data_IF_612783351864
#
_entry.id   IF_612783351864
#
_cell.length_a   1.000
_cell.length_b   1.000
_cell.length_c   1.000
_cell.angle_alpha   90.00
_cell.angle_beta   90.00
_cell.angle_gamma   90.00
#
_symmetry.space_group_name_H-M   'P 1'
#
loop_
_entity.id
_entity.type
_entity.pdbx_description
1 polymer ?
#
# COMPACT_ATOMS: atom_id res chain seq x y z
N UNK A 1 -8.23 14.27 -23.29
CA UNK A 1 -10.11 14.75 -23.03
C UNK A 1 -11.07 14.43 -23.99
N UNK A 2 -10.84 13.90 -25.69
CA UNK A 2 -11.27 13.72 -26.42
C UNK A 2 -11.69 12.37 -26.16
N UNK A 3 -10.22 11.59 -26.30
CA UNK A 3 -10.15 10.39 -26.05
C UNK A 3 -10.85 9.72 -24.92
N UNK A 4 -10.77 10.35 -23.73
CA UNK A 4 -11.63 9.39 -22.76
C UNK A 4 -13.27 9.97 -23.06
N UNK A 5 -13.84 11.05 -23.93
CA UNK A 5 -15.20 11.36 -24.40
C UNK A 5 -15.18 10.12 -25.20
N UNK A 6 -14.73 9.50 -26.04
CA UNK A 6 -14.62 8.93 -27.23
C UNK A 6 -14.95 7.12 -26.46
N UNK A 7 -14.09 6.79 -25.68
CA UNK A 7 -13.92 5.95 -24.86
C UNK A 7 -14.74 5.85 -23.89
N UNK A 8 -15.53 6.44 -23.06
CA UNK A 8 -16.93 6.68 -22.57
C UNK A 8 -18.07 6.59 -23.31
N UNK A 9 -18.39 6.86 -24.61
CA UNK A 9 -19.33 6.94 -25.42
C UNK A 9 -19.67 8.38 -24.96
N UNK A 10 -19.72 9.36 -24.74
CA UNK A 10 -20.11 10.49 -24.34
C UNK A 10 -19.35 11.99 -25.01
N UNK A 11 -20.26 12.56 -25.22
CA UNK A 11 -19.85 13.86 -26.15
C UNK A 11 -18.60 14.70 -25.19
N UNK A 12 -17.67 15.22 -26.18
CA UNK A 12 -16.34 16.09 -25.34
C UNK A 12 -17.19 16.65 -24.03
N UNK A 13 -18.17 17.76 -24.90
CA UNK A 13 -18.81 18.82 -24.26
C UNK A 13 -19.31 18.01 -23.05
N UNK A 14 -19.81 16.74 -22.64
CA UNK A 14 -19.89 16.28 -21.27
C UNK A 14 -19.18 16.27 -20.44
N UNK A 15 -17.80 16.23 -20.95
CA UNK A 15 -16.89 15.37 -19.94
C UNK A 15 -16.15 16.77 -19.48
N UNK A 16 -15.96 18.05 -20.37
CA UNK A 16 -15.60 19.39 -19.75
C UNK A 16 -17.19 20.02 -19.17
N UNK A 17 -17.71 19.36 -18.98
CA UNK A 17 -19.09 19.82 -17.88
C UNK A 17 -18.61 18.98 -16.62
N UNK A 18 -17.82 18.09 -16.54
CA UNK A 18 -17.41 17.73 -15.12
C UNK A 18 -16.18 17.63 -14.28
N UNK A 19 -15.13 17.92 -15.76
CA UNK A 19 -13.96 18.06 -15.19
C UNK A 19 -13.33 18.87 -16.36
N UNK A 20 -12.32 19.92 -15.94
CA UNK A 20 -11.75 21.23 -16.04
C UNK A 20 -10.99 20.51 -17.40
N UNK A 21 -10.08 19.20 -16.57
CA UNK A 21 -8.75 19.22 -17.34
C UNK A 21 -8.31 17.50 -17.10
N UNK A 22 -7.65 16.81 -18.35
CA UNK A 22 -7.45 15.69 -17.92
C UNK A 22 -6.62 15.31 -16.35
N UNK A 23 -6.44 15.90 -15.72
CA UNK A 23 -5.80 16.12 -13.99
C UNK A 23 -6.33 15.79 -13.43
N UNK A 24 -7.73 16.52 -13.26
CA UNK A 24 -8.99 16.21 -12.53
C UNK A 24 -10.09 15.04 -12.76
N UNK A 25 -9.82 14.60 -14.15
CA UNK A 25 -10.51 13.12 -14.36
C UNK A 25 -9.43 12.22 -13.43
N UNK A 26 -8.11 12.52 -13.43
CA UNK A 26 -7.24 11.22 -13.01
C UNK A 26 -7.27 11.43 -11.39
N UNK A 27 -7.30 12.73 -10.81
CA UNK A 27 -7.52 12.77 -9.36
C UNK A 27 -8.66 12.19 -8.83
N UNK A 28 -10.08 12.23 -9.92
CA UNK A 28 -11.14 11.72 -9.39
C UNK A 28 -11.18 10.66 -9.22
N UNK A 29 -10.53 9.48 -10.85
CA UNK A 29 -10.26 8.21 -10.66
C UNK A 29 -9.49 7.64 -9.32
N UNK A 30 -8.27 8.48 -9.29
CA UNK A 30 -7.79 7.92 -8.19
C UNK A 30 -8.44 8.10 -6.76
N UNK A 31 -9.35 8.93 -6.12
CA UNK A 31 -10.15 8.85 -5.32
C UNK A 31 -11.18 8.45 -5.24
N UNK A 32 -12.06 7.88 -5.92
CA UNK A 32 -12.80 6.42 -6.20
C UNK A 32 -12.05 5.08 -5.87
N UNK A 33 -11.05 4.93 -6.64
CA UNK A 33 -10.14 3.60 -6.60
C UNK A 33 -9.83 4.10 -4.82
N UNK A 34 -9.03 4.89 -4.42
CA UNK A 34 -8.57 4.64 -3.11
C UNK A 34 -9.56 4.77 -2.02
N UNK A 35 -10.60 4.97 -2.66
CA UNK A 35 -11.91 4.89 -1.16
C UNK A 35 -12.54 3.72 -1.21
N UNK A 36 -11.84 2.57 -2.17
CA UNK A 36 -11.90 1.19 -1.75
C UNK A 36 -11.28 0.48 -1.89
N UNK A 37 -10.04 1.12 -0.71
CA UNK A 37 -8.80 0.11 -0.08
C UNK A 37 -9.51 0.03 1.17
N UNK A 38 -9.24 -0.93 1.86
CA UNK A 38 -10.02 -1.15 2.93
C UNK A 38 -9.94 -1.01 4.21
N UNK A 39 -10.13 -0.35 5.22
CA UNK A 39 -9.74 0.45 6.19
C UNK A 39 -9.92 -0.75 7.57
N UNK A 40 -8.43 -0.99 7.80
CA UNK A 40 -8.61 -2.05 8.98
C UNK A 40 -9.15 -1.14 10.06
N UNK A 41 -9.76 -2.10 11.29
CA UNK A 41 -10.64 -1.35 12.37
C UNK A 41 -9.20 -1.60 13.34
N UNK A 42 -8.56 -0.37 13.58
CA UNK A 42 -7.08 -0.18 14.26
C UNK A 42 -7.99 -0.35 15.78
N UNK A 43 -8.74 -0.26 16.26
CA UNK A 43 -9.54 -0.20 17.52
C UNK A 43 -9.81 -2.12 18.38
N UNK A 44 -9.81 -2.90 17.46
CA UNK A 44 -10.38 -4.21 17.10
C UNK A 44 -9.43 -4.70 18.61
N UNK A 45 -10.32 -5.77 18.95
CA UNK A 45 -9.54 -6.36 20.39
C UNK A 45 -8.77 -7.62 19.58
N UNK A 46 -7.90 -7.27 19.05
CA UNK A 46 -6.89 -8.32 18.80
C UNK A 46 -5.73 -8.26 18.55
N UNK A 47 -4.67 -8.99 18.86
CA UNK A 47 -3.28 -8.35 18.37
C UNK A 47 -2.83 -7.32 17.91
N UNK A 48 -2.23 -6.11 17.54
CA UNK A 48 -1.59 -4.67 16.61
C UNK A 48 -0.86 -5.93 15.88
N UNK A 49 -0.30 -7.05 16.04
CA UNK A 49 0.07 -7.55 14.48
C UNK A 49 -0.68 -8.28 13.77
N UNK A 50 -1.81 -8.94 14.18
CA UNK A 50 -2.96 -9.27 13.81
C UNK A 50 -3.24 -8.17 12.07
N UNK A 51 -3.90 -7.03 12.88
CA UNK A 51 -4.34 -6.13 12.40
C UNK A 51 -3.35 -5.71 11.02
N UNK A 52 -2.09 -5.63 11.28
CA UNK A 52 -0.91 -5.42 10.58
C UNK A 52 -0.73 -6.54 9.30
N UNK A 53 -0.62 -7.87 10.21
CA UNK A 53 -0.97 -8.75 8.86
C UNK A 53 -2.25 -8.71 8.15
N UNK A 54 -3.10 -8.50 8.55
CA UNK A 54 -4.54 -8.24 7.43
C UNK A 54 -4.69 -6.80 6.55
N UNK A 55 -4.27 -5.93 7.36
CA UNK A 55 -4.38 -4.85 6.41
C UNK A 55 -3.19 -4.90 5.47
N UNK A 56 -1.65 -5.13 5.16
CA UNK A 56 -0.86 -5.65 4.87
C UNK A 56 -0.99 -6.66 3.75
N UNK A 57 -1.72 -7.71 4.05
CA UNK A 57 -2.21 -8.66 2.85
C UNK A 57 -3.61 -8.61 2.38
N UNK A 58 -4.66 -8.10 2.84
CA UNK A 58 -5.60 -7.02 1.83
C UNK A 58 -5.24 -6.09 0.88
N UNK A 59 -4.47 -5.15 1.13
CA UNK A 59 -3.88 -3.73 0.26
C UNK A 59 -2.98 -4.45 -0.90
N UNK A 60 -1.27 -5.65 -0.15
CA UNK A 60 -1.39 -5.90 -1.36
C UNK A 60 -2.02 -6.98 -2.19
N UNK A 61 -3.29 -8.05 -1.93
CA UNK A 61 -4.39 -8.35 -2.89
C UNK A 61 -4.93 -7.04 -3.77
N UNK A 62 -5.12 -6.31 -2.94
CA UNK A 62 -5.55 -4.90 -4.05
C UNK A 62 -4.67 -4.43 -5.10
N UNK A 63 -3.45 -4.59 -4.58
CA UNK A 63 -1.98 -4.03 -5.56
C UNK A 63 -2.02 -5.15 -6.98
N UNK A 64 -2.55 -6.49 -6.40
CA UNK A 64 -2.16 -7.63 -7.68
C UNK A 64 -3.06 -7.87 -8.22
N UNK A 65 -4.59 -8.23 -7.85
CA UNK A 65 -5.38 -8.54 -8.06
C UNK A 65 -6.29 -7.78 -9.20
N UNK A 66 -7.11 -7.82 -10.17
CA UNK A 66 -7.57 -7.46 -10.99
C UNK A 66 -8.41 -6.55 -10.57
N UNK A 67 -8.71 -4.95 -10.65
CA UNK A 67 -9.28 -4.19 -9.98
C UNK A 67 -9.03 -3.10 -10.19
N UNK A 68 -10.06 -1.86 -9.77
CA UNK A 68 -9.72 -0.07 -10.10
C UNK A 68 -8.53 0.05 -9.04
N UNK A 69 -8.24 -0.64 -7.91
CA UNK A 69 -7.00 -0.11 -7.04
C UNK A 69 -5.85 -0.40 -7.82
N UNK A 70 -6.31 -1.65 -8.64
CA UNK A 70 -4.63 -2.03 -9.14
C UNK A 70 -4.36 -1.88 -10.17
N UNK A 71 -5.46 -1.51 -10.98
CA UNK A 71 -5.17 -0.66 -12.21
C UNK A 71 -4.81 0.74 -12.03
N UNK A 72 -5.38 1.94 -11.10
CA UNK A 72 -4.69 2.87 -10.88
C UNK A 72 -3.52 3.18 -10.15
N UNK A 73 -3.08 2.28 -9.46
CA UNK A 73 -1.74 2.23 -8.83
C UNK A 73 -0.83 1.57 -10.16
N UNK A 74 -0.72 1.08 -11.00
CA UNK A 74 -0.34 0.50 -11.99
C UNK A 74 -0.27 1.96 -12.95
N UNK A 75 -1.05 2.76 -12.97
CA UNK A 75 -1.10 4.24 -13.75
C UNK A 75 -0.53 5.37 -13.12
N UNK A 76 -0.33 4.94 -11.50
CA UNK A 76 0.60 6.29 -11.12
C UNK A 76 2.13 5.84 -10.99
N UNK A 77 1.85 4.50 -10.75
CA UNK A 77 3.58 3.69 -10.54
C UNK A 77 4.18 4.13 -12.17
N UNK A 78 3.65 3.62 -13.11
CA UNK A 78 4.35 3.52 -14.16
C UNK A 78 3.87 3.86 -15.21
N UNK A 79 2.80 4.39 -15.73
CA UNK A 79 2.23 5.06 -16.65
C UNK A 79 2.11 6.67 -16.27
N UNK A 80 2.74 7.56 -15.35
CA UNK A 80 2.40 8.75 -14.98
C UNK A 80 3.79 9.07 -14.90
N UNK A 81 4.02 9.82 -15.87
CA UNK A 81 5.51 10.52 -16.23
C UNK A 81 5.87 11.29 -15.18
N UNK A 82 7.09 12.01 -14.34
CA UNK A 82 7.34 13.09 -13.64
C UNK A 82 7.98 14.51 -14.40
N UNK A 83 6.79 14.89 -14.38
CA UNK A 83 6.70 16.18 -14.87
C UNK A 83 5.96 17.36 -13.76
N UNK A 84 5.98 18.55 -13.95
CA UNK A 84 4.85 19.76 -13.28
C UNK A 84 3.59 19.86 -13.80
N UNK A 85 3.44 19.06 -14.78
CA UNK A 85 2.02 18.88 -15.30
C UNK A 85 0.88 17.99 -14.09
N UNK A 86 1.96 17.09 -14.20
CA UNK A 86 1.33 15.46 -13.11
C UNK A 86 1.78 15.95 -11.66
N UNK A 87 2.55 16.61 -11.72
CA UNK A 87 2.66 16.98 -9.93
C UNK A 87 1.32 16.71 -8.85
N UNK A 88 0.03 17.14 -8.87
CA UNK A 88 -0.91 16.39 -8.20
C UNK A 88 -0.84 15.46 -8.40
N UNK A 89 -1.04 14.58 -9.24
CA UNK A 89 -0.74 12.80 -9.39
C UNK A 89 0.34 12.45 -8.34
N UNK A 90 1.54 12.72 -8.52
CA UNK A 90 2.52 12.78 -7.70
C UNK A 90 2.49 12.76 -6.40
N UNK A 91 2.13 13.78 -6.15
CA UNK A 91 1.41 13.59 -4.45
C UNK A 91 0.26 12.98 -3.73
N UNK A 92 -0.71 12.74 -4.85
CA UNK A 92 -1.75 12.30 -4.67
C UNK A 92 -0.91 10.62 -4.46
N UNK A 93 0.18 10.00 -5.16
CA UNK A 93 0.76 8.68 -4.49
C UNK A 93 1.64 8.49 -3.74
N UNK A 94 2.16 9.55 -3.16
CA UNK A 94 2.90 10.46 -2.01
C UNK A 94 2.49 10.16 -0.62
N UNK A 95 1.16 10.22 -0.94
CA UNK A 95 -0.02 10.61 0.31
C UNK A 95 -0.29 9.71 0.63
N UNK A 96 -0.37 8.74 0.02
CA UNK A 96 -0.61 6.91 -0.26
C UNK A 96 0.81 6.42 0.79
N UNK A 97 1.79 6.12 -0.06
CA UNK A 97 2.66 6.05 0.37
C UNK A 97 2.95 6.39 2.00
N UNK A 98 3.03 7.47 2.26
CA UNK A 98 2.76 7.83 3.72
C UNK A 98 2.02 7.45 4.71
N UNK A 99 0.73 7.31 3.60
CA UNK A 99 -0.39 6.19 4.74
C UNK A 99 0.26 5.30 5.25
N UNK A 100 0.39 4.35 4.33
CA UNK A 100 0.63 3.16 4.66
C UNK A 100 1.88 2.98 5.42
N UNK A 101 2.63 3.83 5.50
CA UNK A 101 4.01 3.82 6.28
C UNK A 101 3.85 4.18 7.56
N UNK A 102 2.77 5.56 7.71
CA UNK A 102 2.36 5.65 9.16
C UNK A 102 1.45 4.54 9.78
N UNK A 103 0.91 3.84 9.10
CA UNK A 103 -0.28 3.10 9.71
C UNK A 103 0.78 1.64 10.02
N UNK A 104 1.57 0.88 9.04
CA UNK A 104 2.33 0.33 9.37
C UNK A 104 3.45 0.56 10.87
N UNK A 105 4.07 1.47 11.25
CA UNK A 105 4.34 2.45 12.41
C UNK A 105 3.93 2.11 13.85
N UNK A 106 2.78 2.69 12.95
CA UNK A 106 1.51 2.84 14.37
C UNK A 106 1.35 1.33 15.13
N UNK A 107 0.82 0.45 14.35
CA UNK A 107 0.67 -0.86 14.55
C UNK A 107 1.96 -1.63 15.20
N UNK A 108 3.02 -1.31 15.12
CA UNK A 108 4.38 -1.64 15.67
C UNK A 108 4.51 -1.17 16.32
N UNK A 109 4.67 0.31 17.09
CA UNK A 109 4.50 0.70 17.73
C UNK A 109 3.58 0.36 19.21
N UNK A 110 2.38 0.02 18.60
CA UNK A 110 1.21 -0.48 19.34
C UNK A 110 1.23 -2.12 20.05
N UNK A 111 2.04 -2.65 19.23
CA UNK A 111 2.38 -3.97 19.79
C UNK A 111 3.58 -3.93 20.57
N UNK A 112 4.45 -3.34 20.61
CA UNK A 112 5.46 -2.86 22.02
C UNK A 112 4.64 -2.30 22.96
N UNK A 113 3.62 -1.31 22.75
CA UNK A 113 3.11 -1.03 24.09
C UNK A 113 2.44 -1.92 24.69
N UNK A 114 1.75 -2.90 23.88
CA UNK A 114 0.70 -3.82 24.45
C UNK A 114 1.37 -5.27 25.00
N UNK A 115 3.10 -4.93 24.87
CA UNK A 115 4.01 -6.31 25.79
C UNK A 115 3.75 -7.22 24.11
N UNK A 116 3.88 -7.19 22.88
CA UNK A 116 3.50 -8.51 22.02
C UNK A 116 4.92 -8.53 21.14
N UNK A 117 5.35 -6.88 20.95
CA UNK A 117 6.59 -6.93 20.84
C UNK A 117 8.05 -6.74 22.02
N UNK A 118 9.27 -6.99 21.91
CA UNK A 118 10.13 -5.98 22.95
C UNK A 118 9.90 -4.89 23.09
N UNK A 119 10.37 -4.44 24.34
CA UNK A 119 10.16 -2.82 24.42
C UNK A 119 10.96 -2.16 24.05
N UNK A 120 12.35 -2.52 23.79
CA UNK A 120 13.46 -1.84 22.85
C UNK A 120 13.65 -1.97 21.36
N UNK A 121 13.11 -2.66 20.89
CA UNK A 121 12.70 -2.69 19.83
C UNK A 121 12.95 -1.51 19.10
N UNK A 122 13.76 -1.37 17.71
CA UNK A 122 14.35 -0.32 17.27
C UNK A 122 12.62 -0.64 15.49
N UNK A 123 11.72 0.68 16.87
CA UNK A 123 10.48 0.89 15.54
C UNK A 123 10.73 1.40 13.89
N UNK A 124 11.65 2.41 14.16
CA UNK A 124 11.79 2.97 12.32
C UNK A 124 12.53 1.95 11.96
N UNK A 125 13.43 1.46 12.76
CA UNK A 125 14.30 -0.07 11.46
C UNK A 125 13.41 -1.27 10.96
N UNK A 126 12.54 -1.80 12.26
CA UNK A 126 11.45 -2.66 12.52
C UNK A 126 10.66 -2.24 11.23
N UNK A 127 10.32 -1.11 10.94
CA UNK A 127 8.86 -0.49 9.86
C UNK A 127 9.70 -0.38 8.61
N UNK A 128 10.68 -0.33 8.19
CA UNK A 128 11.74 -0.23 6.91
C UNK A 128 11.92 -1.86 6.49
N UNK A 129 11.91 -2.87 7.77
CA UNK A 129 12.30 -4.17 7.63
C UNK A 129 11.00 -4.78 6.94
N UNK A 130 9.88 -4.59 7.76
CA UNK A 130 8.78 -5.25 7.19
C UNK A 130 8.24 -4.64 5.27
N UNK A 131 8.61 -3.08 5.52
CA UNK A 131 7.89 -2.15 4.27
C UNK A 131 8.90 -2.67 3.00
N UNK A 132 9.96 -2.88 3.53
CA UNK A 132 10.83 -3.72 2.65
C UNK A 132 10.92 -5.16 2.08
N UNK A 133 10.44 -6.18 3.31
CA UNK A 133 9.67 -7.24 2.52
C UNK A 133 8.29 -7.64 2.32
N UNK A 134 7.27 -6.28 2.42
CA UNK A 134 6.41 -6.19 1.84
C UNK A 134 6.40 -5.86 0.37
N UNK A 135 7.33 -4.77 -0.08
CA UNK A 135 7.79 -4.54 -0.83
C UNK A 135 8.21 -5.54 -2.43
N UNK A 136 9.30 -6.24 -1.61
CA UNK A 136 9.90 -7.59 -2.52
C UNK A 136 8.86 -8.44 -2.54
N UNK A 137 7.94 -8.62 -2.05
CA UNK A 137 6.72 -9.79 -2.22
C UNK A 137 5.85 -9.41 -3.07
N UNK A 138 5.17 -7.72 -3.20
CA UNK A 138 4.44 -7.46 -3.99
C UNK A 138 5.25 -7.29 -5.79
N UNK A 139 6.35 -6.68 -5.50
CA UNK A 139 7.19 -6.87 -6.92
C UNK A 139 7.30 -8.68 -7.35
N UNK A 140 7.68 -9.42 -6.46
CA UNK A 140 7.48 -10.49 -6.74
C UNK A 140 6.80 -11.03 -7.18
N UNK A 141 5.28 -10.89 -6.97
CA UNK A 141 3.74 -11.53 -7.49
C UNK A 141 3.83 -10.78 -8.62
N UNK A 142 4.07 -9.37 -9.04
CA UNK A 142 3.56 -8.51 -10.04
C UNK A 142 4.18 -8.76 -11.16
N UNK A 143 5.63 -8.85 -11.34
CA UNK A 143 6.63 -9.34 -12.34
C UNK A 143 7.21 -10.05 -12.29
N UNK A 144 7.02 -11.05 -12.00
CA UNK A 144 8.12 -12.43 -11.93
C UNK A 144 6.71 -13.83 -11.66
N UNK A 145 7.12 -15.16 -12.08
CA UNK A 145 6.51 -16.30 -12.25
C UNK A 145 6.77 -17.06 -10.19
N UNK A 146 7.85 -16.24 -9.82
CA UNK A 146 8.51 -17.32 -8.22
C UNK A 146 7.07 -17.77 -7.42
N UNK A 147 5.99 -17.07 -7.21
CA UNK A 147 4.84 -17.06 -6.05
C UNK A 147 3.98 -17.92 -7.20
N UNK A 148 3.68 -17.98 -8.80
CA UNK A 148 2.74 -18.33 -9.60
C UNK A 148 1.27 -19.24 -8.81
N UNK A 149 2.22 -20.60 -8.18
CA UNK A 149 1.37 -21.67 -7.99
C UNK A 149 0.35 -21.58 -6.37
N UNK A 150 0.84 -20.93 -5.62
CA UNK A 150 0.03 -20.74 -4.51
C UNK A 150 0.54 -19.11 -4.21
N UNK A 151 0.41 -17.81 -4.43
CA UNK A 151 0.70 -17.08 -3.70
C UNK A 151 0.60 -16.40 -2.73
N UNK A 152 -0.61 -16.75 -2.10
CA UNK A 152 -1.40 -15.85 -1.10
C UNK A 152 -0.94 -16.62 0.19
N UNK A 153 -0.86 -18.05 0.13
CA UNK A 153 -0.30 -18.26 1.50
C UNK A 153 1.38 -18.31 1.58
N UNK A 154 2.22 -18.12 0.38
CA UNK A 154 3.34 -18.57 0.71
C UNK A 154 3.35 -16.73 0.63
N UNK A 155 2.98 -15.98 0.47
CA UNK A 155 3.10 -14.48 1.03
C UNK A 155 2.83 -14.02 2.59
N UNK A 156 1.51 -14.53 2.52
CA UNK A 156 1.48 -14.71 4.52
C UNK A 156 2.67 -15.19 5.64
N UNK A 157 2.96 -16.77 4.53
CA UNK A 157 4.13 -17.34 5.26
C UNK A 157 4.89 -16.36 5.52
N UNK A 158 5.51 -15.31 4.47
CA UNK A 158 6.47 -14.58 4.20
C UNK A 158 6.35 -13.76 5.36
N UNK A 159 5.50 -12.85 5.59
CA UNK A 159 4.86 -11.75 6.41
C UNK A 159 4.96 -12.20 7.85
N UNK A 160 4.68 -13.87 8.29
CA UNK A 160 4.62 -13.65 8.78
C UNK A 160 5.83 -14.14 9.98
N UNK A 161 6.67 -14.75 9.00
CA UNK A 161 8.13 -15.16 9.24
C UNK A 161 8.86 -13.72 9.43
N UNK A 162 8.71 -12.40 8.30
CA UNK A 162 9.00 -10.95 9.04
C UNK A 162 8.66 -10.58 10.76
N UNK A 163 7.23 -10.75 10.95
CA UNK A 163 7.15 -10.69 11.97
C UNK A 163 7.24 -10.98 13.33
N UNK A 164 7.36 -12.59 13.15
CA UNK A 164 8.47 -13.58 13.80
C UNK A 164 10.15 -12.71 14.24
N UNK A 165 10.21 -12.26 13.15
CA UNK A 165 12.09 -11.74 12.95
C UNK A 165 11.72 -10.34 14.26
N UNK A 166 11.02 -9.64 14.20
CA UNK A 166 10.88 -8.19 14.98
C UNK A 166 10.52 -8.79 16.07
N UNK A 167 10.02 -10.11 16.64
CA UNK A 167 9.96 -10.74 17.85
C UNK A 167 11.32 -10.83 18.73
N UNK A 168 12.07 -11.01 17.89
CA UNK A 168 13.22 -12.56 17.94
C UNK A 168 14.74 -12.42 18.07
N UNK A 169 14.24 -11.26 16.81
CA UNK A 169 15.82 -10.99 16.45
C UNK A 169 16.60 -9.54 16.94
N UNK A 170 17.81 -10.18 17.85
CA UNK A 170 18.29 -8.93 18.46
C UNK A 170 18.91 -7.86 17.72
N UNK A 171 19.20 -8.17 16.19
CA UNK A 171 19.43 -6.94 15.18
C UNK A 171 18.48 -5.84 14.99
N UNK A 172 17.42 -5.72 15.42
CA UNK A 172 15.91 -5.26 15.71
C UNK A 172 15.98 -4.30 16.77
N UNK A 173 16.53 -5.01 18.22
CA UNK A 173 16.56 -3.64 18.75
C UNK A 173 17.82 -2.48 19.30
N UNK A 174 16.92 -1.63 19.63
CA UNK A 174 18.23 -0.35 19.96
C UNK A 174 19.37 -0.61 20.70
N UNK A 175 20.37 -0.51 20.48
CA UNK A 175 21.79 -0.99 20.93
C UNK A 175 21.44 -0.78 22.46
N UNK A 176 22.20 -1.06 23.49
CA UNK A 176 22.33 -1.00 24.54
C UNK A 176 23.33 0.48 24.78
N UNK A 177 22.95 1.07 25.89
CA UNK A 177 23.25 2.73 25.63
C UNK A 177 24.16 2.77 27.22
#
# INVERSE_FOLDING_TARGET
>A
MADLADAAGVSRGAVYGHYKNKIEVCLAMCDRAFGQIEVPDENARVPALDILLRAGMGFLRQCCEPGSVQRVLEILYLKCERSDENEPLLRRRELLEKQGQRFGRRQIRRAVERGELPARLDVELASIYLQSLWDGICGTLAWTERLRDDPWSRAERMFRAGLDSLRSSPYLLLADA
#
